data_IF_570752868824
#
_entry.id   IF_570752868824
#
_cell.length_a   1.000
_cell.length_b   1.000
_cell.length_c   1.000
_cell.angle_alpha   90.00
_cell.angle_beta   90.00
_cell.angle_gamma   90.00
#
_symmetry.space_group_name_H-M   'P 1'
#
loop_
_entity.id
_entity.type
_entity.pdbx_description
1 polymer ?
#
# COMPACT_ATOMS: atom_id res chain seq x y z
N UNK A 1 -28.13 7.61 9.58
CA UNK A 1 -27.36 7.81 8.27
C UNK A 1 -28.03 6.26 7.04
N UNK A 2 -27.20 5.68 7.86
CA UNK A 2 -27.62 4.06 6.73
C UNK A 2 -29.15 3.84 6.47
N UNK A 3 -29.73 3.67 7.75
CA UNK A 3 -31.33 3.31 8.10
C UNK A 3 -32.25 4.67 7.11
N UNK A 4 -31.33 5.85 7.40
CA UNK A 4 -32.63 7.22 6.90
C UNK A 4 -32.57 7.16 5.63
N UNK A 5 -31.07 6.95 5.08
CA UNK A 5 -31.32 6.46 3.35
C UNK A 5 -31.62 5.64 3.23
N UNK A 6 -31.97 4.71 3.35
CA UNK A 6 -32.97 3.29 3.18
C UNK A 6 -34.25 3.69 2.80
N UNK A 7 -34.76 4.31 3.87
CA UNK A 7 -36.15 4.96 4.14
C UNK A 7 -36.48 5.94 2.93
N UNK A 8 -35.38 6.93 3.03
CA UNK A 8 -35.40 7.66 1.68
C UNK A 8 -35.18 7.30 0.33
N UNK A 9 -34.80 6.05 0.40
CA UNK A 9 -34.36 5.53 -1.36
C UNK A 9 -36.10 4.88 -1.04
N UNK A 10 -36.73 4.39 0.16
CA UNK A 10 -37.71 3.74 -0.72
C UNK A 10 -39.28 4.88 -1.02
N UNK A 11 -38.89 6.01 -0.02
CA UNK A 11 -40.24 7.03 -0.55
C UNK A 11 -39.66 7.92 -1.91
N UNK A 12 -38.40 8.38 -2.15
CA UNK A 12 -37.63 8.52 -3.63
C UNK A 12 -38.47 7.39 -4.60
N UNK A 13 -38.74 6.45 -4.18
CA UNK A 13 -38.97 5.26 -5.54
C UNK A 13 -40.52 5.09 -5.43
N UNK A 14 -41.14 4.95 -4.55
CA UNK A 14 -42.85 5.22 -4.75
C UNK A 14 -43.04 6.66 -5.04
N UNK A 15 -42.28 7.59 -5.01
CA UNK A 15 -42.43 9.17 -5.62
C UNK A 15 -42.77 9.22 -7.10
N UNK A 16 -41.16 8.35 -7.40
CA UNK A 16 -40.67 8.27 -8.82
C UNK A 16 -41.34 7.53 -9.57
N UNK A 17 -42.48 6.15 -8.97
CA UNK A 17 -43.15 5.64 -9.89
C UNK A 17 -44.66 6.36 -9.92
N UNK A 18 -44.72 7.09 -8.86
CA UNK A 18 -46.33 7.94 -8.75
C UNK A 18 -46.08 8.91 -9.93
N UNK A 19 -44.98 9.84 -9.82
CA UNK A 19 -44.72 10.61 -11.22
C UNK A 19 -44.88 10.16 -12.52
N UNK A 20 -44.22 8.86 -12.76
CA UNK A 20 -44.43 8.26 -13.89
C UNK A 20 -45.49 8.20 -14.32
N UNK A 21 -45.98 7.58 -13.44
CA UNK A 21 -47.90 6.93 -14.00
C UNK A 21 -48.48 8.06 -14.22
N UNK A 22 -48.40 9.63 -13.46
CA UNK A 22 -49.15 10.76 -13.57
C UNK A 22 -48.42 11.78 -14.46
N UNK A 23 -47.35 11.32 -15.16
CA UNK A 23 -46.93 12.16 -16.19
C UNK A 23 -46.54 13.65 -16.11
N UNK A 24 -46.11 13.94 -14.76
CA UNK A 24 -46.00 15.22 -14.06
C UNK A 24 -44.62 15.01 -13.09
N UNK A 25 -44.39 16.17 -13.27
CA UNK A 25 -43.28 16.98 -12.74
C UNK A 25 -43.23 16.86 -11.39
N UNK A 26 -42.08 16.35 -10.05
CA UNK A 26 -42.36 16.81 -9.00
C UNK A 26 -42.70 18.31 -8.50
N UNK A 27 -43.72 18.16 -7.62
CA UNK A 27 -43.88 19.32 -7.29
C UNK A 27 -43.08 19.74 -5.88
N UNK A 28 -43.19 21.04 -4.99
CA UNK A 28 -41.91 21.29 -3.98
C UNK A 28 -41.86 20.32 -2.90
N UNK A 29 -42.59 19.88 -2.34
CA UNK A 29 -42.38 18.75 -1.31
C UNK A 29 -41.78 17.91 -1.82
N UNK A 30 -42.30 17.16 -3.04
CA UNK A 30 -41.57 16.01 -3.39
C UNK A 30 -40.00 16.09 -4.01
N UNK A 31 -39.67 17.75 -4.18
CA UNK A 31 -38.28 17.76 -4.52
C UNK A 31 -37.62 17.72 -3.14
N UNK A 32 -38.11 18.65 -2.43
CA UNK A 32 -36.81 18.06 -0.76
C UNK A 32 -36.47 16.86 -0.43
N UNK A 33 -37.52 15.72 -0.77
CA UNK A 33 -37.08 14.72 -0.59
C UNK A 33 -36.31 14.02 -1.33
N UNK A 34 -35.91 14.07 -2.82
CA UNK A 34 -35.25 13.99 -3.49
C UNK A 34 -33.71 14.77 -3.34
N UNK A 35 -34.02 15.82 -2.84
CA UNK A 35 -32.75 16.81 -2.49
C UNK A 35 -32.18 16.40 -1.14
N UNK A 36 -33.09 15.81 0.16
CA UNK A 36 -32.68 15.70 1.15
C UNK A 36 -31.73 13.67 1.07
N UNK A 37 -32.27 13.02 0.80
CA UNK A 37 -31.66 11.95 -0.46
C UNK A 37 -29.90 12.18 -0.80
N UNK A 38 -30.05 13.37 -1.73
CA UNK A 38 -28.72 13.77 -2.73
C UNK A 38 -28.13 14.12 -1.76
N UNK A 39 -28.44 15.00 -0.23
CA UNK A 39 -27.55 15.98 0.08
C UNK A 39 -26.65 14.29 1.46
N UNK A 40 -27.77 13.20 1.67
CA UNK A 40 -27.14 12.61 2.53
C UNK A 40 -26.41 11.45 1.68
N UNK A 41 -26.23 11.43 0.37
CA UNK A 41 -25.58 10.66 -0.69
C UNK A 41 -24.07 11.38 -0.48
N UNK A 42 -24.28 12.71 -0.52
CA UNK A 42 -23.01 13.22 -0.81
C UNK A 42 -22.10 13.31 0.59
N UNK A 43 -22.95 13.31 1.51
CA UNK A 43 -22.28 13.07 2.95
C UNK A 43 -21.66 11.84 3.11
N UNK A 44 -21.96 11.10 2.80
CA UNK A 44 -21.85 9.44 2.96
C UNK A 44 -20.33 9.04 2.02
N UNK A 45 -20.46 9.70 0.87
CA UNK A 45 -19.44 9.70 0.08
C UNK A 45 -18.29 10.90 0.31
N UNK A 46 -18.49 11.83 0.98
CA UNK A 46 -17.30 12.84 1.51
C UNK A 46 -16.80 11.92 2.93
N UNK A 47 -17.55 11.33 3.26
CA UNK A 47 -16.66 10.05 4.44
C UNK A 47 -16.46 9.12 3.80
N UNK A 48 -16.58 8.47 2.89
CA UNK A 48 -15.96 7.31 2.40
C UNK A 48 -14.16 7.93 1.29
N UNK A 49 -14.35 9.53 1.26
CA UNK A 49 -13.34 9.57 0.15
C UNK A 49 -12.33 9.99 1.42
N UNK A 50 -12.83 10.78 2.41
CA UNK A 50 -11.99 11.04 3.21
C UNK A 50 -11.25 9.80 3.99
N UNK A 51 -12.01 8.29 4.09
CA UNK A 51 -11.54 7.11 4.69
C UNK A 51 -10.20 6.38 3.59
N UNK A 52 -10.81 6.88 1.98
CA UNK A 52 -10.14 6.45 0.88
C UNK A 52 -8.68 7.25 1.03
N UNK A 53 -8.62 8.17 1.12
CA UNK A 53 -7.47 9.35 0.99
C UNK A 53 -6.76 9.10 2.29
N UNK A 54 -7.76 9.30 3.47
CA UNK A 54 -6.39 7.92 4.87
C UNK A 54 -5.57 7.15 4.59
N UNK A 55 -6.42 6.02 3.75
CA UNK A 55 -5.71 4.76 3.55
C UNK A 55 -4.38 5.14 2.64
N UNK A 56 -4.66 5.98 1.61
CA UNK A 56 -3.95 6.33 0.77
C UNK A 56 -2.69 7.13 1.33
N UNK A 57 -3.08 7.76 2.06
CA UNK A 57 -1.60 8.85 2.45
C UNK A 57 -0.66 7.66 3.64
N UNK A 58 -1.37 6.89 4.27
CA UNK A 58 -0.63 6.08 5.34
C UNK A 58 0.27 4.81 4.10
N UNK A 59 -0.34 4.30 3.54
CA UNK A 59 0.42 3.04 2.88
C UNK A 59 1.00 3.90 1.55
N UNK A 60 1.38 5.44 1.29
CA UNK A 60 1.93 5.77 0.32
C UNK A 60 3.35 5.21 -0.26
N UNK A 61 4.29 5.04 1.37
CA UNK A 61 5.18 4.68 1.13
C UNK A 61 5.48 3.39 -0.06
N UNK A 62 4.22 2.37 0.08
CA UNK A 62 4.53 1.08 -0.43
C UNK A 62 4.19 1.25 -1.45
N UNK A 63 3.51 2.22 -2.40
CA UNK A 63 3.29 2.77 -3.48
C UNK A 63 4.31 2.02 -4.41
N UNK A 64 5.96 2.40 -4.58
CA UNK A 64 6.75 1.99 -5.62
C UNK A 64 7.67 0.76 -5.32
N UNK A 65 7.16 -0.26 -4.10
CA UNK A 65 8.13 -1.67 -3.91
C UNK A 65 7.69 -2.51 -4.50
N UNK A 66 8.57 -2.81 -5.47
CA UNK A 66 8.68 -4.08 -6.75
C UNK A 66 8.93 -5.14 -5.83
N UNK A 67 7.96 -6.57 -6.73
CA UNK A 67 8.25 -7.79 -6.63
C UNK A 67 9.49 -8.15 -5.98
N UNK A 68 9.86 -9.23 -5.54
CA UNK A 68 11.04 -10.13 -5.25
C UNK A 68 11.38 -10.47 -6.55
N UNK A 69 12.76 -10.17 -7.30
CA UNK A 69 13.00 -10.92 -8.37
C UNK A 69 13.29 -12.36 -8.05
N UNK A 70 13.01 -13.26 -9.07
CA UNK A 70 12.99 -14.87 -8.78
C UNK A 70 13.85 -15.19 -9.90
N UNK A 71 14.17 -16.64 -9.98
CA UNK A 71 15.30 -16.96 -11.28
C UNK A 71 14.78 -18.90 -10.71
N UNK A 72 14.25 -19.45 -12.64
CA UNK A 72 15.35 -20.67 -12.69
C UNK A 72 15.95 -20.97 -13.06
N UNK A 73 16.98 -20.02 -13.28
CA UNK A 73 18.55 -20.28 -14.01
C UNK A 73 19.43 -21.02 -12.58
N UNK A 74 19.89 -22.57 -12.71
CA UNK A 74 20.93 -22.76 -12.70
C UNK A 74 22.66 -22.48 -12.08
N UNK A 75 22.11 -21.47 -13.26
CA UNK A 75 23.95 -20.94 -12.75
C UNK A 75 23.88 -19.53 -11.79
N UNK A 76 25.03 -20.64 -10.84
CA UNK A 76 25.14 -19.84 -9.50
C UNK A 76 25.65 -18.26 -9.24
N UNK A 77 26.11 -17.48 -10.47
CA UNK A 77 26.23 -16.05 -10.70
C UNK A 77 25.17 -15.41 -10.97
N UNK A 78 23.89 -16.32 -11.55
CA UNK A 78 22.42 -15.72 -11.20
C UNK A 78 21.71 -16.03 -10.34
N UNK A 79 21.91 -17.03 -9.82
CA UNK A 79 21.33 -16.73 -8.15
C UNK A 79 22.03 -15.72 -7.24
N UNK A 80 23.31 -15.95 -7.00
CA UNK A 80 23.71 -14.47 -6.36
C UNK A 80 23.60 -13.48 -6.84
N UNK A 81 23.39 -12.82 -7.87
CA UNK A 81 22.84 -11.58 -8.36
C UNK A 81 21.53 -11.12 -8.13
N UNK A 82 20.17 -12.02 -8.38
CA UNK A 82 19.08 -12.17 -7.61
C UNK A 82 18.84 -12.00 -6.12
N UNK A 83 19.41 -13.02 -4.98
CA UNK A 83 19.86 -12.82 -4.00
C UNK A 83 20.59 -11.23 -3.66
N UNK A 84 21.39 -10.83 -4.18
CA UNK A 84 21.91 -9.58 -3.80
C UNK A 84 20.88 -8.52 -4.13
N UNK A 85 20.12 -8.51 -5.46
CA UNK A 85 18.92 -7.31 -5.80
C UNK A 85 17.96 -7.19 -4.93
N UNK A 86 17.73 -8.81 -4.16
CA UNK A 86 16.54 -8.79 -3.55
C UNK A 86 17.27 -8.07 -2.09
N UNK A 87 18.71 -8.33 -1.55
CA UNK A 87 18.60 -7.98 -0.46
C UNK A 87 18.79 -5.94 -0.10
N UNK A 88 19.03 -5.95 -1.36
CA UNK A 88 19.80 -4.14 -1.99
C UNK A 88 18.04 -3.52 -1.77
N UNK A 89 16.98 -4.33 -2.58
CA UNK A 89 16.02 -3.77 -2.20
C UNK A 89 14.84 -3.98 -0.90
N UNK A 90 15.32 -4.69 -0.27
CA UNK A 90 15.15 -4.60 1.58
C UNK A 90 15.50 -4.07 2.33
N UNK A 91 16.80 -3.58 1.78
CA UNK A 91 17.69 -2.89 2.60
C UNK A 91 17.18 -0.82 2.20
N UNK A 92 16.33 -0.74 0.98
CA UNK A 92 16.16 0.64 0.74
C UNK A 92 14.72 0.56 1.21
N UNK A 93 13.68 0.01 1.47
CA UNK A 93 12.53 -0.32 2.09
C UNK A 93 13.12 -0.12 3.97
N UNK A 94 13.98 -0.53 4.33
CA UNK A 94 14.34 0.18 5.84
C UNK A 94 15.29 1.12 5.87
N UNK A 95 15.69 1.88 4.87
CA UNK A 95 16.46 3.10 5.36
C UNK A 95 15.24 4.14 5.10
N UNK A 96 13.99 3.74 4.39
CA UNK A 96 12.68 4.63 4.44
C UNK A 96 12.47 4.96 5.84
N UNK A 97 12.51 3.92 7.32
CA UNK A 97 11.83 4.05 8.59
C UNK A 97 10.71 4.10 8.21
N UNK A 98 9.93 2.43 7.65
CA UNK A 98 8.93 2.43 7.47
C UNK A 98 8.22 1.67 8.48
N UNK A 99 7.40 2.26 9.45
CA UNK A 99 6.56 1.83 10.23
C UNK A 99 5.33 0.48 9.48
N UNK A 100 6.30 -0.83 9.93
CA UNK A 100 5.53 -1.75 9.01
C UNK A 100 4.20 -2.41 10.17
N UNK A 101 4.43 -1.95 11.15
CA UNK A 101 2.90 -2.43 12.29
C UNK A 101 2.25 -1.52 11.90
N UNK A 102 2.18 -0.23 11.68
CA UNK A 102 1.40 0.89 11.44
C UNK A 102 0.70 0.38 9.89
N UNK A 103 1.48 -0.08 9.01
CA UNK A 103 1.18 -0.35 7.33
C UNK A 103 0.51 -1.45 7.47
N UNK A 104 0.45 -2.81 8.53
CA UNK A 104 -0.31 -4.06 8.36
C UNK A 104 -2.01 -3.25 9.04
N UNK A 105 -1.70 -2.44 10.31
CA UNK A 105 -3.09 -2.12 9.93
C UNK A 105 -4.09 -1.30 8.97
N UNK A 106 -3.23 -0.41 8.20
CA UNK A 106 -4.01 0.21 6.86
C UNK A 106 -4.52 -0.75 5.73
N UNK A 107 -2.89 -1.98 5.68
CA UNK A 107 -3.44 -2.74 4.97
C UNK A 107 -4.66 -3.89 5.07
N UNK A 108 -5.04 -4.39 6.17
CA UNK A 108 -6.18 -5.16 7.08
C UNK A 108 -7.39 -4.39 6.48
N UNK A 109 -7.66 -3.02 6.97
CA UNK A 109 -8.25 -1.61 6.92
C UNK A 109 -8.61 -1.55 4.97
N UNK A 110 -7.92 -1.76 4.44
CA UNK A 110 -8.01 -1.56 2.89
C UNK A 110 -8.69 -2.93 2.13
N UNK A 111 -7.98 -3.99 2.76
CA UNK A 111 -8.08 -5.38 2.46
C UNK A 111 -10.12 -5.62 2.58
N UNK A 112 -10.27 -5.14 3.52
CA UNK A 112 -11.57 -5.17 4.03
C UNK A 112 -12.51 -4.33 3.46
N UNK A 113 -12.30 -3.14 3.32
CA UNK A 113 -12.85 -2.61 2.31
C UNK A 113 -12.77 -1.95 0.52
N UNK A 114 -12.13 -3.20 0.10
CA UNK A 114 -11.51 -2.77 -0.99
C UNK A 114 -12.67 -3.22 -1.92
N UNK A 115 -13.25 -4.16 -1.59
CA UNK A 115 -14.76 -4.18 -2.72
C UNK A 115 -16.11 -3.02 -2.67
N UNK A 116 -15.70 -2.86 -1.41
CA UNK A 116 -17.02 -2.08 -0.86
C UNK A 116 -16.79 -0.77 -1.60
N UNK A 117 -15.58 -0.09 -1.63
CA UNK A 117 -15.12 0.93 -2.27
C UNK A 117 -15.54 0.74 -3.92
N UNK A 118 -14.88 -0.41 -4.34
CA UNK A 118 -14.90 -0.57 -5.98
C UNK A 118 -17.08 -0.14 -6.61
N UNK A 119 -17.28 -0.98 -5.37
CA UNK A 119 -19.06 -1.40 -5.70
C UNK A 119 -19.62 0.38 -5.23
N UNK A 120 -18.76 1.32 -4.29
CA UNK A 120 -19.90 2.38 -4.33
C UNK A 120 -19.41 3.82 -5.21
N UNK A 121 -18.79 3.41 -6.36
CA UNK A 121 -18.57 4.52 -7.03
C UNK A 121 -17.78 5.11 -6.56
N UNK A 122 -16.24 4.76 -5.65
CA UNK A 122 -14.99 5.76 -5.27
C UNK A 122 -14.31 6.10 -6.49
N UNK A 123 -13.23 6.83 -7.04
CA UNK A 123 -13.02 7.10 -8.01
C UNK A 123 -11.82 5.89 -8.07
N UNK A 124 -12.04 5.70 -9.61
CA UNK A 124 -11.43 4.35 -9.82
C UNK A 124 -9.47 4.55 -9.74
N UNK A 125 -9.39 5.82 -10.35
CA UNK A 125 -7.82 6.09 -9.88
C UNK A 125 -7.56 5.60 -8.60
N UNK A 126 -8.12 6.19 -7.69
CA UNK A 126 -7.66 6.11 -6.28
C UNK A 126 -8.12 4.46 -5.93
N UNK A 127 -8.56 3.50 -6.48
CA UNK A 127 -8.69 2.26 -5.96
C UNK A 127 -7.44 1.54 -6.72
N UNK A 128 -6.88 2.04 -8.22
CA UNK A 128 -5.66 1.61 -8.58
C UNK A 128 -4.89 2.14 -7.86
N UNK A 129 -4.99 3.15 -7.41
CA UNK A 129 -3.47 3.20 -6.28
C UNK A 129 -3.45 2.46 -5.30
N UNK A 130 -4.94 2.46 -4.18
CA UNK A 130 -4.41 1.65 -3.06
C UNK A 130 -4.41 -0.18 -3.50
N UNK A 131 -4.55 -0.45 -4.57
CA UNK A 131 -4.35 -1.79 -4.60
C UNK A 131 -2.63 -2.29 -5.20
N UNK A 132 -2.53 -1.01 -5.77
CA UNK A 132 -0.82 -0.86 -5.69
C UNK A 132 0.31 -0.74 -4.39
N UNK A 133 -0.64 0.24 -3.65
CA UNK A 133 0.48 0.62 -2.46
C UNK A 133 0.22 -1.35 -1.35
N UNK A 134 -1.10 -1.89 -1.84
CA UNK A 134 -1.32 -3.15 -1.10
C UNK A 134 -0.10 -4.01 -1.47
N UNK A 135 -0.28 -4.25 -2.89
CA UNK A 135 0.91 -4.73 -4.11
C UNK A 135 2.10 -4.92 -3.07
N UNK A 136 2.61 -3.32 -2.79
CA UNK A 136 3.81 -3.18 -2.70
C UNK A 136 3.99 -4.11 -0.98
N UNK A 137 2.98 -3.44 0.08
CA UNK A 137 3.11 -4.06 0.78
C UNK A 137 3.49 -5.52 1.18
N UNK A 138 2.91 -6.58 0.32
CA UNK A 138 2.74 -7.48 0.07
C UNK A 138 4.13 -7.90 -0.12
N UNK A 139 4.98 -7.09 -1.42
CA UNK A 139 5.90 -7.15 -1.78
C UNK A 139 6.86 -7.26 -0.88
N UNK A 140 6.76 -5.95 0.00
CA UNK A 140 8.05 -5.69 1.56
C UNK A 140 7.78 -6.74 2.18
N UNK A 141 6.70 -8.00 2.37
CA UNK A 141 6.86 -8.91 3.11
C UNK A 141 7.52 -10.21 2.23
N UNK A 142 7.19 -10.28 1.10
CA UNK A 142 7.61 -11.33 0.29
C UNK A 142 9.49 -11.40 0.40
N UNK A 143 10.03 -10.08 -0.16
CA UNK A 143 11.30 -9.68 0.32
C UNK A 143 12.27 -10.42 1.69
N UNK A 144 11.23 -10.00 2.45
CA UNK A 144 11.99 -9.95 4.12
C UNK A 144 12.00 -11.76 3.43
N UNK A 145 10.92 -12.73 3.52
CA UNK A 145 10.64 -13.71 3.68
C UNK A 145 11.81 -14.27 2.96
N UNK A 146 11.90 -14.11 1.39
CA UNK A 146 13.18 -14.45 0.43
C UNK A 146 14.53 -14.46 0.97
N UNK A 147 14.54 -13.34 1.93
CA UNK A 147 15.84 -13.07 2.22
C UNK A 147 16.17 -13.68 3.30
N UNK A 148 15.52 -13.82 4.25
CA UNK A 148 15.64 -14.60 5.81
C UNK A 148 15.98 -16.62 4.67
N UNK A 149 14.82 -16.38 4.18
CA UNK A 149 15.08 -18.24 3.49
C UNK A 149 16.18 -18.41 3.26
N UNK A 150 17.08 -17.20 2.00
CA UNK A 150 18.19 -17.32 1.84
C UNK A 150 19.57 -17.12 2.75
N UNK A 151 19.60 -16.45 3.88
CA UNK A 151 20.17 -16.32 5.07
C UNK A 151 20.21 -17.65 5.79
N UNK A 152 18.98 -18.38 5.81
CA UNK A 152 19.10 -19.69 6.88
C UNK A 152 19.76 -20.86 5.68
N UNK A 153 19.62 -20.71 4.24
CA UNK A 153 20.12 -21.82 3.77
C UNK A 153 21.31 -21.72 3.49
N UNK A 154 22.47 -20.45 3.50
CA UNK A 154 23.90 -19.85 3.56
C UNK A 154 24.65 -20.32 5.05
N UNK A 155 23.87 -20.00 6.06
CA UNK A 155 24.31 -20.91 7.27
C UNK A 155 24.28 -22.02 6.86
N UNK A 156 23.30 -22.58 6.90
CA UNK A 156 23.73 -24.59 6.40
C UNK A 156 24.65 -24.56 5.64
N UNK A 157 25.18 -24.00 4.70
CA UNK A 157 25.90 -24.45 3.81
C UNK A 157 27.33 -23.98 4.66
N UNK A 158 27.63 -23.12 5.74
CA UNK A 158 28.80 -22.91 6.40
C UNK A 158 29.09 -21.04 5.95
N UNK A 159 28.44 -21.09 5.05
CA UNK A 159 28.49 -19.22 4.16
C UNK A 159 27.88 -18.32 5.02
N UNK A 160 28.78 -17.25 4.80
CA UNK A 160 28.07 -16.14 5.59
C UNK A 160 26.98 -15.65 4.95
N UNK A 161 26.05 -15.03 6.34
CA UNK A 161 24.85 -14.56 5.37
C UNK A 161 24.54 -13.66 4.77
N UNK A 162 23.66 -13.04 4.34
CA UNK A 162 23.40 -11.73 3.12
C UNK A 162 22.98 -10.29 4.51
N UNK A 163 22.47 -11.05 5.72
CA UNK A 163 22.43 -10.27 6.43
C UNK A 163 23.58 -9.67 7.34
N UNK A 164 24.53 -10.62 7.64
CA UNK A 164 25.54 -10.99 8.86
C UNK A 164 26.07 -9.68 8.41
N UNK A 165 26.30 -8.89 6.98
CA UNK A 165 27.15 -7.83 6.59
C UNK A 165 26.40 -6.73 6.34
N UNK A 166 24.93 -6.58 7.78
CA UNK A 166 24.29 -5.12 7.41
C UNK A 166 23.88 -4.91 8.85
N UNK A 167 24.11 -3.58 9.08
CA UNK A 167 24.12 -2.81 10.16
C UNK A 167 21.99 -3.13 10.60
N UNK A 168 21.70 -3.89 11.56
CA UNK A 168 20.86 -4.67 12.08
C UNK A 168 20.17 -3.24 12.81
N UNK A 169 20.79 -2.51 13.65
CA UNK A 169 20.59 -0.91 14.69
C UNK A 169 21.00 0.42 14.25
N UNK A 170 20.26 0.96 14.54
CA UNK A 170 21.11 2.39 14.30
C UNK A 170 22.43 2.89 14.86
N UNK A 171 23.10 2.13 15.58
CA UNK A 171 24.31 2.43 16.06
C UNK A 171 25.05 1.70 14.83
N UNK A 172 24.91 0.57 15.00
CA UNK A 172 25.38 0.07 13.49
C UNK A 172 25.51 0.49 11.95
N UNK A 173 24.51 1.15 11.40
CA UNK A 173 23.93 2.09 10.68
C UNK A 173 24.83 3.45 10.77
N UNK A 174 24.95 4.01 11.75
CA UNK A 174 25.51 5.28 12.01
C UNK A 174 27.18 4.90 11.76
N UNK A 175 27.29 3.87 12.09
CA UNK A 175 29.11 3.08 12.31
C UNK A 175 29.59 3.10 10.67
N UNK A 176 28.38 1.87 10.16
CA UNK A 176 28.69 1.67 8.79
C UNK A 176 28.49 3.22 7.71
N UNK A 177 27.54 3.59 7.70
CA UNK A 177 27.91 4.62 7.47
C UNK A 177 29.33 5.99 7.56
N UNK A 178 29.61 5.76 8.38
CA UNK A 178 31.15 6.42 9.03
C UNK A 178 32.15 5.49 8.28
N UNK A 179 32.21 4.09 8.12
CA UNK A 179 33.22 3.25 7.68
C UNK A 179 33.03 3.32 6.06
N UNK A 180 32.13 3.50 5.47
CA UNK A 180 31.87 3.61 3.90
C UNK A 180 32.16 5.42 3.38
N UNK A 181 32.31 6.47 3.96
CA UNK A 181 32.49 7.59 3.97
C UNK A 181 34.13 7.40 4.61
N UNK A 182 34.45 6.75 5.50
CA UNK A 182 36.10 7.04 5.78
C UNK A 182 36.58 6.09 4.72
N UNK A 183 36.48 4.90 4.24
CA UNK A 183 36.84 4.26 3.35
C UNK A 183 36.61 4.97 1.39
N UNK A 184 35.86 5.93 1.96
CA UNK A 184 35.53 6.78 -0.01
C UNK A 184 36.97 7.76 0.51
N UNK A 185 37.21 8.03 1.70
CA UNK A 185 37.70 9.57 2.02
C UNK A 185 39.52 9.19 1.70
N UNK A 186 39.49 7.42 2.29
CA UNK A 186 40.84 6.48 1.98
C UNK A 186 41.33 6.66 0.53
N UNK A 187 40.07 6.06 -0.58
CA UNK A 187 40.29 5.67 -1.90
C UNK A 187 40.11 7.17 -2.60
N UNK A 188 40.15 8.22 -2.39
CA UNK A 188 40.19 9.87 -2.61
C UNK A 188 41.69 10.00 -2.04
N UNK A 189 42.53 9.98 -0.66
CA UNK A 189 43.60 10.02 -0.37
C UNK A 189 44.98 9.31 -0.86
N UNK A 190 44.48 8.07 -1.37
CA UNK A 190 45.47 6.93 -2.14
C UNK A 190 45.32 7.67 -3.90
N UNK A 191 44.54 7.74 -3.94
CA UNK A 191 44.40 8.27 -5.41
C UNK A 191 43.73 6.72 -6.42
N UNK A 192 42.69 6.53 -6.10
CA UNK A 192 41.98 5.11 -6.29
C UNK A 192 40.98 5.75 -7.23
N UNK A 193 40.62 6.93 -7.35
CA UNK A 193 39.59 7.39 -7.88
C UNK A 193 39.34 8.40 -9.12
#
# INVERSE_FOLDING_TARGET
MNLELAALNEQCHHIGRRLHKERRAPGPEERSVFEMRAALIAERDAVRDRQLDGMLAALAPLEKIAAPKTTSNRLAMVQRDVMQSNRHALLAVRRENIDMTKMQVYFVRAQRRLESLKESGAPPDKIRRLERMMQGYTNVLALRDMVRQTDEQLHRMGAPRLMDTIPTTAQERALSEQSERDAHQEAIDNGYY
#
